data_IF_742135227929
#
_entry.id   IF_742135227929
#
_cell.length_a   1.000
_cell.length_b   1.000
_cell.length_c   1.000
_cell.angle_alpha   90.00
_cell.angle_beta   90.00
_cell.angle_gamma   90.00
#
_symmetry.space_group_name_H-M   'P 1'
#
loop_
_entity.id
_entity.type
_entity.pdbx_description
1 polymer ?
#
# COMPACT_ATOMS: atom_id res chain seq x y z
N UNK A 1 10.23 8.12 -12.44
CA UNK A 1 8.98 8.23 -11.63
C UNK A 1 9.22 7.86 -10.20
N UNK A 2 9.25 8.53 -9.24
CA UNK A 2 9.50 7.94 -8.08
C UNK A 2 8.43 7.36 -7.14
N UNK A 3 7.87 6.21 -7.08
CA UNK A 3 6.33 5.83 -5.92
C UNK A 3 6.74 5.91 -4.81
N UNK A 4 6.08 6.48 -3.94
CA UNK A 4 5.78 6.96 -2.79
C UNK A 4 4.69 5.61 -1.88
N UNK A 5 5.55 5.43 -0.69
CA UNK A 5 4.39 4.45 0.13
C UNK A 5 3.39 5.63 0.56
N UNK A 6 2.20 5.04 0.08
CA UNK A 6 0.87 5.94 0.57
C UNK A 6 0.65 6.03 2.33
N UNK A 7 1.24 5.00 2.71
CA UNK A 7 1.35 4.95 4.80
C UNK A 7 2.40 5.42 5.21
N UNK A 8 3.83 5.23 4.51
CA UNK A 8 5.14 5.81 4.98
C UNK A 8 5.34 6.86 4.63
N UNK A 9 4.90 7.29 3.38
CA UNK A 9 5.36 8.38 2.72
C UNK A 9 6.85 8.21 2.25
N UNK A 10 7.52 7.05 2.72
CA UNK A 10 8.84 6.99 1.94
C UNK A 10 8.89 6.73 0.31
N UNK A 11 9.88 7.55 -0.10
CA UNK A 11 10.15 7.05 -1.52
C UNK A 11 10.76 5.37 -2.03
N UNK A 12 10.07 4.63 -2.49
CA UNK A 12 10.64 3.74 -3.25
C UNK A 12 10.57 3.39 -4.85
N UNK A 13 11.90 3.36 -4.89
CA UNK A 13 12.36 3.51 -6.56
C UNK A 13 11.69 2.25 -7.13
N UNK A 14 11.68 1.28 -6.85
CA UNK A 14 11.60 0.30 -7.37
C UNK A 14 10.29 -1.14 -7.04
N UNK A 15 10.36 -0.92 -5.43
CA UNK A 15 9.86 -2.42 -5.12
C UNK A 15 8.57 -1.54 -4.13
N UNK A 16 7.39 -1.21 -4.88
CA UNK A 16 6.11 -0.67 -4.20
C UNK A 16 4.95 -1.92 -5.08
N UNK A 17 4.35 -2.46 -3.80
CA UNK A 17 3.06 -2.68 -3.89
C UNK A 17 1.46 -2.09 -4.04
N UNK A 18 1.17 -2.42 -5.08
CA UNK A 18 0.02 -1.48 -5.63
C UNK A 18 -0.82 -2.65 -4.25
N UNK A 19 -2.25 -1.61 -3.50
CA UNK A 19 -3.40 -2.67 -2.84
C UNK A 19 -4.52 -1.55 -3.07
N UNK A 20 -5.57 -3.04 -3.37
CA UNK A 20 -7.07 -2.23 -3.41
C UNK A 20 -7.64 -2.28 -2.04
N UNK A 21 -7.80 -1.30 -1.60
CA UNK A 21 -8.38 -0.43 -0.38
C UNK A 21 -10.09 -0.17 -0.82
N UNK A 22 -10.61 -0.92 0.07
CA UNK A 22 -11.95 -0.76 0.08
C UNK A 22 -12.39 0.47 1.04
N UNK A 23 -13.06 1.48 0.45
CA UNK A 23 -13.71 2.40 1.67
C UNK A 23 -14.11 3.26 1.15
N UNK A 24 -15.53 3.02 2.05
CA UNK A 24 -16.99 4.12 1.88
C UNK A 24 -17.63 3.36 0.48
N UNK A 25 -17.82 2.38 -0.11
CA UNK A 25 -17.87 1.19 -0.87
C UNK A 25 -17.28 1.59 -2.35
N UNK A 26 -16.24 1.91 -2.23
CA UNK A 26 -15.33 2.25 -3.61
C UNK A 26 -14.11 1.58 -3.32
N UNK A 27 -13.65 0.78 -4.32
CA UNK A 27 -11.92 0.10 -4.75
C UNK A 27 -11.67 1.49 -5.11
N UNK A 28 -10.39 1.61 -4.06
CA UNK A 28 -8.98 2.21 -4.89
C UNK A 28 -7.70 1.58 -4.60
N UNK A 29 -6.79 1.99 -5.41
CA UNK A 29 -5.40 1.21 -5.71
C UNK A 29 -4.39 2.07 -4.79
N UNK A 30 -3.91 2.03 -4.13
CA UNK A 30 -2.75 2.80 -3.25
C UNK A 30 -1.00 2.22 -3.02
N UNK A 31 -0.10 2.51 -3.33
CA UNK A 31 0.92 2.41 -3.40
C UNK A 31 1.09 2.19 -1.81
N UNK A 32 2.22 0.26 -1.62
CA UNK A 32 2.64 0.44 -0.55
C UNK A 32 4.23 0.25 -0.25
N UNK A 33 4.68 0.72 0.56
CA UNK A 33 6.44 -0.34 0.72
C UNK A 33 6.54 -1.48 0.86
N UNK A 34 7.26 -2.91 0.79
CA UNK A 34 7.19 -3.95 1.28
C UNK A 34 6.64 -4.21 2.67
N UNK A 35 7.68 -3.43 3.45
CA UNK A 35 6.97 -3.18 4.95
C UNK A 35 5.60 -3.15 5.37
N UNK A 36 5.27 -1.87 4.84
CA UNK A 36 3.93 -1.64 4.85
C UNK A 36 2.80 -2.82 4.45
N UNK A 37 3.44 -3.32 3.09
CA UNK A 37 2.08 -4.16 2.73
C UNK A 37 2.32 -5.63 3.29
N UNK A 38 3.66 -5.74 3.77
CA UNK A 38 3.25 -7.29 4.96
C UNK A 38 2.44 -7.09 6.26
N UNK A 39 2.59 -5.72 6.85
CA UNK A 39 1.74 -5.26 7.63
C UNK A 39 0.39 -5.21 7.03
N UNK A 40 -0.02 -4.56 6.33
CA UNK A 40 -1.55 -4.61 5.30
C UNK A 40 -1.73 -6.37 5.06
N UNK A 41 -1.39 -6.97 4.66
CA UNK A 41 -1.28 -8.29 4.72
C UNK A 41 -1.55 -8.85 5.63
N UNK A 42 -1.33 -8.72 6.96
CA UNK A 42 -1.11 -9.19 8.32
C UNK A 42 -2.89 -8.86 8.91
N UNK A 43 -2.89 -7.32 8.31
CA UNK A 43 -3.84 -6.59 8.90
C UNK A 43 -5.64 -7.06 8.18
N UNK A 44 -5.20 -7.70 7.26
CA UNK A 44 -6.13 -8.52 6.47
C UNK A 44 -6.96 -9.72 6.85
N UNK A 45 -6.38 -9.91 7.65
CA UNK A 45 -6.24 -12.04 8.21
C UNK A 45 -7.61 -11.45 9.77
N UNK A 46 -8.06 -10.59 9.50
CA UNK A 46 -9.26 -10.19 10.88
C UNK A 46 -10.22 -10.25 10.63
#
# INVERSE_FOLDING_TARGET
MNETCFYCQCECDDNVHYVSFYTNGKEHEETLCPECYEEWLQGMKG
#
